data_IF_873950328820
#
_entry.id   IF_873950328820
#
_cell.length_a   1.000
_cell.length_b   1.000
_cell.length_c   1.000
_cell.angle_alpha   90.00
_cell.angle_beta   90.00
_cell.angle_gamma   90.00
#
_symmetry.space_group_name_H-M   'P 1'
#
loop_
_entity.id
_entity.type
_entity.pdbx_description
1 polymer ?
#
# COMPACT_ATOMS: atom_id res chain seq x y z
N UNK A 1 20.90 38.84 18.34
CA UNK A 1 21.37 37.75 18.85
C UNK A 1 20.54 36.61 19.04
N UNK A 2 20.12 36.89 20.47
CA UNK A 2 19.34 36.05 21.44
C UNK A 2 18.21 35.86 21.85
N UNK A 3 17.50 36.62 21.00
CA UNK A 3 15.77 37.05 20.33
C UNK A 3 15.67 35.67 18.96
N UNK A 4 16.86 35.90 18.10
CA UNK A 4 16.57 35.14 16.80
C UNK A 4 17.08 33.79 17.07
N UNK A 5 17.82 33.46 18.07
CA UNK A 5 18.15 31.95 18.11
C UNK A 5 17.28 30.98 19.31
N UNK A 6 16.45 32.43 19.64
CA UNK A 6 15.18 31.85 20.32
C UNK A 6 14.00 31.30 19.79
N UNK A 7 13.78 32.08 18.39
CA UNK A 7 12.82 31.90 17.45
C UNK A 7 13.24 30.60 16.69
N UNK A 8 14.36 30.69 15.88
CA UNK A 8 14.48 29.18 15.09
C UNK A 8 14.55 28.70 16.07
N UNK A 9 15.11 28.20 17.71
CA UNK A 9 15.22 26.81 18.05
C UNK A 9 13.14 26.53 18.56
N UNK A 10 12.67 27.65 18.58
CA UNK A 10 11.20 26.82 18.23
C UNK A 10 10.31 26.42 17.04
N UNK A 11 10.92 27.22 15.92
CA UNK A 11 10.52 26.96 14.57
C UNK A 11 11.23 25.09 14.82
N UNK A 12 12.69 24.69 14.94
CA UNK A 12 12.76 23.48 15.18
C UNK A 12 12.07 22.77 16.19
N UNK A 13 12.12 23.47 16.95
CA UNK A 13 10.38 22.23 18.37
C UNK A 13 9.68 21.96 17.20
N UNK A 14 8.71 22.64 16.54
CA UNK A 14 7.56 22.37 15.94
C UNK A 14 7.57 21.82 14.43
N UNK A 15 8.55 21.99 13.93
CA UNK A 15 8.90 20.72 12.49
C UNK A 15 9.23 19.79 13.20
N UNK A 16 10.29 19.20 14.26
CA UNK A 16 10.17 18.05 15.06
C UNK A 16 8.77 17.51 15.93
N UNK A 17 8.17 17.97 15.78
CA UNK A 17 7.03 18.15 16.48
C UNK A 17 5.89 17.30 15.54
N UNK A 18 5.98 17.83 14.33
CA UNK A 18 5.01 16.98 13.16
C UNK A 18 5.47 15.55 12.60
N UNK A 19 6.89 15.67 12.77
CA UNK A 19 7.65 14.14 12.30
C UNK A 19 6.99 13.34 13.21
N UNK A 20 6.59 12.32 13.03
CA UNK A 20 5.89 11.36 13.94
C UNK A 20 5.04 10.99 14.19
N UNK A 21 3.80 11.22 13.78
CA UNK A 21 2.36 10.36 14.07
C UNK A 21 2.00 9.55 12.65
N UNK A 22 2.41 8.40 12.92
CA UNK A 22 1.90 7.74 12.12
C UNK A 22 -0.05 7.23 11.55
N UNK A 23 0.13 7.57 10.62
CA UNK A 23 -1.33 7.47 9.67
C UNK A 23 -2.18 6.62 10.04
N UNK A 24 -2.02 5.58 10.42
CA UNK A 24 -2.83 4.34 11.22
C UNK A 24 -1.71 3.86 12.38
N UNK A 25 -2.60 3.18 13.43
CA UNK A 25 -2.59 2.77 14.51
C UNK A 25 -1.91 1.68 14.16
N UNK A 26 -1.72 0.94 15.14
CA UNK A 26 -0.86 -0.57 14.54
C UNK A 26 -2.25 -2.17 14.30
N UNK A 27 -3.32 -1.41 14.68
CA UNK A 27 -4.41 -2.17 14.88
C UNK A 27 -5.10 -1.95 13.15
N UNK A 28 -5.07 -0.79 12.86
CA UNK A 28 -5.50 -0.69 11.76
C UNK A 28 -4.83 -1.11 10.26
N UNK A 29 -3.38 -0.97 10.78
CA UNK A 29 -2.13 -1.20 9.80
C UNK A 29 -2.34 -2.84 9.70
N UNK A 30 -2.65 -3.94 10.66
CA UNK A 30 -3.02 -5.15 10.71
C UNK A 30 -4.58 -5.26 9.54
N UNK A 31 -5.46 -4.30 9.81
CA UNK A 31 -6.22 -4.67 8.91
C UNK A 31 -6.47 -4.19 7.60
N UNK A 32 -5.37 -3.37 7.25
CA UNK A 32 -5.15 -2.91 5.91
C UNK A 32 -4.47 -4.04 5.21
N UNK A 33 -3.53 -4.69 6.48
CA UNK A 33 -2.29 -5.96 5.49
C UNK A 33 -3.13 -6.93 5.35
N UNK A 34 -4.57 -7.18 6.11
CA UNK A 34 -5.22 -8.86 5.83
C UNK A 34 -6.53 -8.05 4.48
N UNK A 35 -6.49 -6.97 3.77
CA UNK A 35 -7.15 -6.51 2.61
C UNK A 35 -6.02 -7.04 1.06
N UNK A 36 -4.78 -6.90 1.32
CA UNK A 36 -4.02 -7.15 0.87
C UNK A 36 -4.15 -8.32 -0.54
N UNK A 37 -4.15 -8.59 -1.67
CA UNK A 37 -4.34 -9.46 -2.82
C UNK A 37 -3.94 -10.23 -2.14
N UNK A 38 -1.99 -9.92 -1.75
CA UNK A 38 -1.11 -11.22 -1.06
C UNK A 38 -1.38 -11.97 0.08
N UNK A 39 -2.27 -11.36 0.51
CA UNK A 39 -2.83 -11.98 2.04
C UNK A 39 -3.58 -13.62 1.28
N UNK A 40 -4.17 -13.39 0.53
CA UNK A 40 -4.97 -14.71 -0.60
C UNK A 40 -3.70 -15.94 -0.53
N UNK A 41 -4.60 -17.37 -0.46
CA UNK A 41 -4.10 -18.13 -0.94
C UNK A 41 -3.64 -18.27 -2.15
N UNK A 42 -2.42 -18.98 -2.50
CA UNK A 42 -2.10 -19.57 -3.79
C UNK A 42 -3.48 -20.25 -4.38
N UNK A 43 -3.43 -20.09 -5.94
CA UNK A 43 -4.17 -20.49 -6.80
C UNK A 43 -3.94 -21.86 -6.80
N UNK A 44 -5.06 -22.63 -6.75
CA UNK A 44 -5.02 -23.87 -6.97
C UNK A 44 -5.03 -24.69 -8.98
N UNK A 45 -4.05 -25.19 -9.29
CA UNK A 45 -4.04 -25.62 -10.41
C UNK A 45 -5.57 -25.59 -10.88
N UNK A 46 -5.91 -25.05 -12.05
CA UNK A 46 -6.93 -25.40 -12.57
C UNK A 46 -7.30 -26.50 -13.44
N UNK A 47 -8.54 -27.35 -13.07
CA UNK A 47 -8.39 -28.53 -13.76
C UNK A 47 -9.59 -28.61 -15.43
N UNK A 48 -10.48 -27.62 -15.26
CA UNK A 48 -11.24 -27.31 -16.44
C UNK A 48 -10.84 -26.44 -17.75
N UNK A 49 -9.61 -25.29 -17.27
CA UNK A 49 -9.08 -24.72 -18.16
C UNK A 49 -7.43 -24.62 -18.43
N UNK A 50 -7.16 -25.86 -19.16
CA UNK A 50 -5.93 -25.60 -20.11
C UNK A 50 -4.73 -24.19 -20.14
N UNK A 51 -5.82 -23.18 -20.02
CA UNK A 51 -5.26 -22.18 -20.16
C UNK A 51 -5.12 -21.18 -19.39
N UNK A 52 -5.61 -21.57 -18.36
CA UNK A 52 -5.53 -20.80 -17.08
C UNK A 52 -4.63 -19.99 -16.47
N UNK A 53 -3.47 -20.61 -16.78
CA UNK A 53 -2.04 -19.29 -16.72
C UNK A 53 -1.15 -19.52 -17.54
N UNK A 54 -1.82 -19.33 -18.80
CA UNK A 54 -1.07 -19.02 -20.30
C UNK A 54 -1.18 -17.36 -20.22
N UNK A 55 -0.51 -16.55 -20.03
CA UNK A 55 -0.49 -14.77 -19.94
C UNK A 55 -1.18 -14.45 -21.16
N UNK A 56 -0.84 -15.30 -22.41
CA UNK A 56 -1.31 -14.53 -23.84
C UNK A 56 -2.68 -14.56 -24.09
N UNK A 57 -3.67 -15.66 -23.29
CA UNK A 57 -4.84 -16.57 -23.06
C UNK A 57 -5.37 -14.97 -22.15
N UNK A 58 -4.73 -14.64 -20.87
CA UNK A 58 -5.25 -13.88 -20.37
C UNK A 58 -5.46 -12.45 -21.29
N UNK A 59 -4.54 -11.96 -21.61
CA UNK A 59 -4.54 -10.83 -22.10
C UNK A 59 -5.95 -11.15 -23.73
N UNK A 60 -6.10 -11.26 -24.05
CA UNK A 60 -6.78 -11.82 -24.81
C UNK A 60 -8.35 -12.01 -24.45
N UNK A 61 -8.30 -12.35 -23.35
CA UNK A 61 -9.62 -12.88 -22.64
C UNK A 61 -10.56 -10.91 -22.01
N UNK A 62 -9.18 -10.32 -21.92
CA UNK A 62 -9.36 -9.02 -21.48
C UNK A 62 -9.85 -8.22 -22.39
N UNK A 63 -8.95 -8.52 -23.35
CA UNK A 63 -9.69 -7.76 -24.74
C UNK A 63 -11.50 -7.89 -25.19
N UNK A 64 -11.62 -9.15 -24.87
CA UNK A 64 -12.88 -9.47 -25.55
C UNK A 64 -13.90 -8.99 -24.14
N UNK A 65 -13.08 -9.35 -22.75
CA UNK A 65 -14.47 -8.86 -21.89
C UNK A 65 -14.99 -7.43 -21.80
N UNK A 66 -14.01 -6.55 -22.51
CA UNK A 66 -14.01 -5.12 -22.45
C UNK A 66 -14.66 -4.48 -23.73
N UNK A 67 -14.93 -5.47 -25.10
CA UNK A 67 -15.90 -4.81 -26.32
C UNK A 67 -16.86 -5.05 -26.01
#
# INVERSE_FOLDING_TARGET
MRRLSCFLALVVAVVLAGCGKPDFSDAEKKTIASLALSSLPALKPDTTNRFADVPAAAALGSTLFFD
#
